data_IF_839241452668
#
_entry.id   IF_839241452668
#
_cell.length_a   1.000
_cell.length_b   1.000
_cell.length_c   1.000
_cell.angle_alpha   90.00
_cell.angle_beta   90.00
_cell.angle_gamma   90.00
#
_symmetry.space_group_name_H-M   'P 1'
#
loop_
_entity.id
_entity.type
_entity.pdbx_description
1 polymer ?
#
# COMPACT_ATOMS: atom_id res chain seq x y z
N UNK A 1 -34.98 35.01 -51.10
CA UNK A 1 -35.05 33.25 -50.81
C UNK A 1 -32.98 33.21 -50.52
N UNK A 2 -33.00 33.24 -49.20
CA UNK A 2 -31.31 33.51 -49.40
C UNK A 2 -30.45 31.89 -48.78
N UNK A 3 -30.12 30.81 -49.53
CA UNK A 3 -29.66 29.84 -48.88
C UNK A 3 -28.47 30.36 -48.34
N UNK A 4 -27.85 29.74 -47.08
CA UNK A 4 -27.09 30.25 -46.33
C UNK A 4 -26.67 28.87 -45.54
N UNK A 5 -25.63 27.76 -46.11
CA UNK A 5 -24.48 27.39 -45.82
C UNK A 5 -24.44 27.17 -43.86
N UNK A 6 -24.79 25.71 -43.73
CA UNK A 6 -24.13 24.83 -42.42
C UNK A 6 -22.37 25.76 -42.43
N UNK A 7 -22.28 25.98 -40.67
CA UNK A 7 -21.07 25.95 -40.42
C UNK A 7 -20.56 24.55 -39.67
N UNK A 8 -19.89 23.69 -40.24
CA UNK A 8 -18.52 22.82 -39.65
C UNK A 8 -18.85 22.26 -38.46
N UNK A 9 -18.73 20.92 -38.37
CA UNK A 9 -18.58 20.25 -37.37
C UNK A 9 -16.90 20.56 -36.49
N UNK A 10 -16.84 20.70 -35.58
CA UNK A 10 -15.71 21.14 -34.97
C UNK A 10 -15.00 19.69 -34.80
N UNK A 11 -14.35 18.98 -35.14
CA UNK A 11 -13.55 17.96 -34.69
C UNK A 11 -12.14 18.73 -34.66
N UNK A 12 -11.18 19.07 -34.10
CA UNK A 12 -10.14 17.31 -33.30
C UNK A 12 -10.42 17.65 -31.80
N UNK A 13 -10.82 16.87 -31.17
CA UNK A 13 -10.33 16.24 -29.78
C UNK A 13 -8.65 16.21 -29.62
N UNK A 14 -8.24 17.02 -28.83
CA UNK A 14 -6.83 17.04 -27.70
C UNK A 14 -6.80 15.39 -27.60
N UNK A 15 -6.21 14.66 -27.93
CA UNK A 15 -5.96 12.81 -27.41
C UNK A 15 -4.82 13.42 -27.21
N UNK A 16 -4.59 14.36 -25.45
CA UNK A 16 -3.33 13.95 -24.85
C UNK A 16 -3.01 12.60 -24.97
N UNK A 17 -1.68 12.32 -25.99
CA UNK A 17 -1.36 11.04 -25.93
C UNK A 17 -0.61 10.93 -24.18
N UNK A 18 -1.39 10.38 -23.77
CA UNK A 18 -0.59 9.53 -22.75
C UNK A 18 0.81 8.47 -23.16
N UNK A 19 1.86 9.59 -22.61
CA UNK A 19 2.93 8.49 -22.69
C UNK A 19 3.22 7.73 -21.78
N UNK A 20 2.80 6.53 -22.11
CA UNK A 20 2.97 5.01 -21.89
C UNK A 20 4.16 5.28 -20.45
N UNK A 21 4.30 5.49 -19.34
CA UNK A 21 5.07 5.62 -18.89
C UNK A 21 6.15 3.81 -18.52
N UNK A 22 6.79 3.67 -19.07
CA UNK A 22 7.10 2.44 -20.02
C UNK A 22 6.76 1.25 -18.30
N UNK A 23 6.80 -0.09 -18.51
CA UNK A 23 6.81 -0.98 -17.59
C UNK A 23 7.76 -0.54 -16.58
N UNK A 24 8.88 -0.66 -17.02
CA UNK A 24 10.29 -1.05 -16.85
C UNK A 24 10.28 0.39 -15.57
N UNK A 25 9.68 1.47 -16.44
CA UNK A 25 9.76 2.75 -15.16
C UNK A 25 8.60 2.68 -13.79
N UNK A 26 7.47 1.81 -14.37
CA UNK A 26 6.42 1.57 -13.12
C UNK A 26 6.75 0.16 -12.31
N UNK A 27 7.60 -0.27 -12.37
CA UNK A 27 7.45 -1.64 -11.91
C UNK A 27 9.68 -1.35 -11.40
N UNK A 28 10.12 -0.27 -11.73
CA UNK A 28 11.55 0.04 -10.95
C UNK A 28 11.74 0.16 -9.67
N UNK A 29 10.88 0.71 -8.98
CA UNK A 29 10.79 1.45 -7.67
C UNK A 29 10.00 -0.17 -6.92
N UNK A 30 9.73 -0.91 -7.48
CA UNK A 30 8.60 -2.56 -6.76
C UNK A 30 10.27 -3.09 -7.15
N UNK A 31 10.73 -3.31 -7.88
CA UNK A 31 12.02 -4.16 -8.28
C UNK A 31 13.20 -4.22 -7.62
N UNK A 32 13.57 -2.55 -7.47
CA UNK A 32 14.50 -1.97 -6.87
C UNK A 32 14.42 -2.41 -4.99
N UNK A 33 12.82 -2.48 -4.36
CA UNK A 33 13.17 -2.74 -3.44
C UNK A 33 12.76 -3.90 -2.98
N UNK A 34 12.64 -4.90 -3.86
CA UNK A 34 12.83 -6.55 -3.61
C UNK A 34 14.53 -6.89 -3.86
N UNK A 35 14.68 -5.76 -4.25
CA UNK A 35 16.37 -6.14 -4.73
C UNK A 35 16.53 -5.96 -3.40
N UNK A 36 17.01 -4.81 -2.69
CA UNK A 36 17.31 -4.52 -1.38
C UNK A 36 16.46 -5.32 -0.50
N UNK A 37 15.52 -5.65 -0.15
CA UNK A 37 15.24 -6.74 0.38
C UNK A 37 15.43 -7.94 -0.01
N UNK A 38 15.98 -8.52 -0.91
CA UNK A 38 16.42 -10.08 -1.13
C UNK A 38 18.15 -9.84 -0.54
N UNK A 39 18.85 -8.90 -0.86
CA UNK A 39 20.07 -8.34 -0.55
C UNK A 39 20.32 -8.51 1.54
N UNK A 40 19.22 -8.15 2.14
CA UNK A 40 19.12 -7.75 3.35
C UNK A 40 19.18 -9.27 4.08
N UNK A 41 18.12 -10.53 3.18
CA UNK A 41 17.84 -11.52 3.72
C UNK A 41 19.03 -12.41 3.45
N UNK A 42 19.82 -12.26 2.22
CA UNK A 42 21.40 -12.88 1.97
C UNK A 42 22.31 -12.55 2.96
N UNK A 43 22.65 -11.27 3.42
CA UNK A 43 22.97 -10.91 4.43
C UNK A 43 22.71 -11.39 6.07
N UNK A 44 21.71 -11.43 6.49
CA UNK A 44 20.90 -11.67 7.46
C UNK A 44 21.02 -12.80 7.57
N UNK A 45 20.83 -14.30 6.65
CA UNK A 45 21.09 -15.47 6.84
C UNK A 45 22.64 -16.38 6.66
N UNK A 46 23.65 -15.22 6.20
CA UNK A 46 25.01 -15.46 6.60
C UNK A 46 25.41 -14.78 7.86
N UNK A 47 24.55 -13.78 8.31
CA UNK A 47 25.37 -13.23 9.66
C UNK A 47 24.86 -14.34 11.09
N UNK A 48 25.53 -14.12 12.03
CA UNK A 48 25.02 -14.91 13.46
C UNK A 48 24.29 -13.47 13.96
N UNK A 49 22.97 -13.47 14.63
CA UNK A 49 22.09 -12.82 14.92
C UNK A 49 22.58 -12.03 16.40
N UNK A 50 23.23 -12.76 17.40
CA UNK A 50 24.01 -12.25 18.07
C UNK A 50 24.91 -11.42 18.13
N UNK A 51 25.36 -10.95 16.70
CA UNK A 51 26.64 -9.79 17.04
C UNK A 51 25.63 -8.46 16.17
N UNK A 52 26.21 -7.33 16.95
CA UNK A 52 25.89 -6.39 16.23
C UNK A 52 25.11 -5.96 14.77
N UNK A 53 26.22 -6.58 13.99
CA UNK A 53 26.00 -6.92 12.10
C UNK A 53 24.52 -7.51 11.80
N UNK A 54 24.11 -8.83 12.97
CA UNK A 54 23.19 -9.75 12.49
C UNK A 54 21.73 -8.94 13.06
N UNK A 55 22.04 -8.29 13.80
CA UNK A 55 20.79 -7.69 14.68
C UNK A 55 20.88 -6.20 13.63
N UNK A 56 21.62 -5.46 13.06
CA UNK A 56 21.28 -4.54 12.50
C UNK A 56 20.46 -5.46 10.92
N UNK A 57 20.76 -6.15 10.34
CA UNK A 57 20.41 -6.85 9.55
C UNK A 57 18.69 -7.78 9.50
N UNK A 58 18.58 -8.68 10.72
CA UNK A 58 17.52 -8.23 10.74
C UNK A 58 16.38 -7.50 11.21
N UNK A 59 16.32 -6.38 11.53
CA UNK A 59 15.76 -5.20 11.96
C UNK A 59 15.68 -4.58 9.89
N UNK A 60 16.96 -4.63 9.33
CA UNK A 60 16.72 -3.76 8.15
C UNK A 60 15.38 -4.87 7.30
N UNK A 61 15.97 -6.00 7.81
CA UNK A 61 14.78 -7.29 6.53
C UNK A 61 13.68 -6.57 7.42
N UNK A 62 13.20 -6.56 8.60
CA UNK A 62 11.60 -6.21 9.24
C UNK A 62 11.49 -5.05 8.17
N UNK A 63 12.06 -3.59 8.93
CA UNK A 63 11.67 -2.59 8.13
C UNK A 63 11.43 -2.48 6.22
N UNK A 64 12.20 -3.02 5.33
CA UNK A 64 12.32 -3.11 4.42
C UNK A 64 10.81 -4.26 3.80
N UNK A 65 10.51 -5.12 4.31
CA UNK A 65 9.32 -6.44 4.53
C UNK A 65 8.21 -5.11 4.42
N UNK A 66 8.09 -4.51 5.85
CA UNK A 66 7.02 -3.51 5.76
C UNK A 66 6.98 -2.50 4.58
N UNK A 67 7.45 -1.84 4.38
CA UNK A 67 8.11 -1.52 3.34
C UNK A 67 7.29 -1.46 2.15
N UNK A 68 7.80 -3.22 1.63
CA UNK A 68 7.01 -3.42 0.44
C UNK A 68 6.07 -4.40 0.37
N UNK A 69 5.58 -4.41 1.67
CA UNK A 69 3.96 -4.92 1.85
C UNK A 69 2.91 -3.31 1.38
N UNK A 70 3.70 -2.44 2.10
CA UNK A 70 2.95 -1.35 2.01
C UNK A 70 2.94 -0.32 0.86
N UNK A 71 3.93 -0.52 0.27
CA UNK A 71 4.04 -0.16 -1.68
C UNK A 71 2.81 -1.01 -2.37
N UNK A 72 2.95 -2.28 -1.99
CA UNK A 72 2.06 -3.62 -2.76
C UNK A 72 0.55 -3.53 -2.30
N UNK A 73 0.27 -3.32 -0.84
CA UNK A 73 -1.06 -2.74 -0.61
C UNK A 73 -1.24 -1.65 -1.19
N UNK A 74 -0.89 -0.58 -0.95
CA UNK A 74 -1.35 1.14 -1.59
C UNK A 74 -1.47 0.82 -2.65
N UNK A 75 -0.57 0.21 -3.94
CA UNK A 75 -1.04 0.17 -5.49
C UNK A 75 -2.02 -0.64 -5.29
N UNK A 76 -2.08 -1.82 -5.12
CA UNK A 76 -3.51 -2.49 -5.21
C UNK A 76 -4.90 -1.69 -4.92
N UNK A 77 -4.87 -1.47 -3.39
CA UNK A 77 -5.75 0.09 -3.09
C UNK A 77 -6.29 0.86 -3.87
N UNK A 78 -4.72 1.37 -4.54
CA UNK A 78 -5.16 2.86 -5.33
C UNK A 78 -5.88 2.15 -6.79
N UNK A 79 -5.06 1.17 -7.51
CA UNK A 79 -5.72 0.47 -8.11
C UNK A 79 -6.99 0.34 -8.42
N UNK A 80 -7.42 -0.56 -7.26
CA UNK A 80 -8.78 -1.01 -7.36
C UNK A 80 -9.86 0.02 -6.82
N UNK A 81 -9.42 1.37 -6.14
CA UNK A 81 -9.99 2.29 -6.12
C UNK A 81 -10.42 3.52 -7.22
N UNK A 82 -9.34 3.03 -8.34
CA UNK A 82 -9.27 3.99 -9.63
C UNK A 82 -10.03 3.20 -10.80
N UNK A 83 -10.33 2.20 -10.99
CA UNK A 83 -11.01 0.86 -11.34
C UNK A 83 -12.58 1.26 -10.96
N UNK A 84 -13.70 1.59 -9.97
CA UNK A 84 -14.29 1.81 -9.30
C UNK A 84 -14.78 3.02 -9.87
N UNK A 85 -13.68 4.40 -9.66
CA UNK A 85 -14.04 5.64 -9.99
C UNK A 85 -14.62 5.91 -11.45
N UNK A 86 -15.14 4.82 -12.02
CA UNK A 86 -15.82 4.79 -13.44
C UNK A 86 -17.57 4.81 -12.88
N UNK A 87 -18.21 6.16 -13.04
CA UNK A 87 -19.92 6.08 -12.71
C UNK A 87 -20.87 5.06 -13.66
N UNK A 88 -20.53 3.93 -12.84
CA UNK A 88 -21.60 2.79 -13.55
C UNK A 88 -23.01 2.96 -12.57
N UNK A 89 -23.56 4.45 -13.32
CA UNK A 89 -24.92 4.65 -13.14
C UNK A 89 -25.88 3.52 -12.68
N UNK A 90 -26.25 3.42 -11.33
CA UNK A 90 -27.37 2.86 -10.59
C UNK A 90 -27.20 1.69 -9.82
N UNK A 91 -26.48 1.56 -9.19
CA UNK A 91 -25.76 0.60 -8.42
C UNK A 91 -26.64 1.08 -6.59
N UNK A 92 -27.33 0.28 -5.79
CA UNK A 92 -27.49 0.29 -4.59
C UNK A 92 -26.22 0.24 -3.90
N UNK A 93 -25.86 1.07 -3.52
CA UNK A 93 -25.08 1.88 -1.91
C UNK A 93 -25.41 0.33 -1.02
N UNK A 94 -24.50 -0.57 -1.06
CA UNK A 94 -24.68 -1.33 -0.05
C UNK A 94 -23.49 -0.69 1.71
N UNK A 95 -24.10 -0.60 2.23
CA UNK A 95 -23.79 0.22 3.50
C UNK A 95 -22.04 -0.24 3.55
N UNK A 96 -21.86 -1.71 4.03
CA UNK A 96 -20.89 -2.34 4.34
C UNK A 96 -20.13 -2.86 3.15
N UNK A 97 -20.16 -2.09 2.20
CA UNK A 97 -19.12 -1.86 1.32
C UNK A 97 -18.62 -0.23 1.19
N UNK A 98 -19.76 0.43 1.04
CA UNK A 98 -19.26 1.54 1.28
C UNK A 98 -18.66 1.77 2.66
N UNK A 99 -18.49 1.52 3.95
CA UNK A 99 -17.27 0.87 5.30
C UNK A 99 -16.38 0.48 4.52
N UNK A 100 -16.36 -0.51 4.42
CA UNK A 100 -15.29 -1.35 3.73
C UNK A 100 -14.46 -0.69 2.31
N UNK A 101 -14.98 0.21 1.70
CA UNK A 101 -14.38 1.39 0.65
C UNK A 101 -13.41 2.27 1.31
N UNK A 102 -14.42 3.13 2.43
CA UNK A 102 -13.52 4.36 2.98
C UNK A 102 -12.41 3.90 4.14
N UNK A 103 -12.87 2.78 4.69
CA UNK A 103 -11.70 1.90 5.37
C UNK A 103 -10.58 1.31 4.90
N UNK A 104 -10.78 0.85 3.62
CA UNK A 104 -9.90 -0.09 2.78
C UNK A 104 -8.35 0.11 3.42
N UNK A 105 -7.56 1.14 3.33
CA UNK A 105 -6.56 1.26 3.87
C UNK A 105 -6.04 0.46 5.35
N UNK A 106 -6.96 0.94 6.33
CA UNK A 106 -6.89 0.44 7.80
C UNK A 106 -7.26 -0.80 7.82
N UNK A 107 -8.49 -1.47 7.35
CA UNK A 107 -8.62 -2.89 7.15
C UNK A 107 -7.50 -3.66 6.64
N UNK A 108 -6.57 -3.22 4.82
CA UNK A 108 -5.63 -3.71 4.41
C UNK A 108 -4.32 -4.32 5.60
N UNK A 109 -4.07 -2.92 6.81
CA UNK A 109 -3.39 -2.70 7.28
C UNK A 109 -3.33 -3.73 8.51
N UNK A 110 -4.49 -3.82 9.18
CA UNK A 110 -4.93 -4.76 9.88
C UNK A 110 -5.33 -6.08 9.41
N UNK A 111 -5.50 -6.54 8.44
CA UNK A 111 -5.41 -7.52 8.30
C UNK A 111 -3.87 -8.33 7.92
N UNK A 112 -2.82 -7.57 7.22
CA UNK A 112 -1.96 -8.02 7.21
C UNK A 112 -1.10 -7.98 8.21
N UNK A 113 -1.27 -6.87 9.56
CA UNK A 113 -0.76 -7.17 10.81
C UNK A 113 -1.10 -8.45 11.74
N UNK A 114 -2.30 -9.07 11.38
CA UNK A 114 -3.44 -10.10 11.87
C UNK A 114 -2.60 -11.57 11.51
N UNK A 115 -1.82 -11.22 9.77
CA UNK A 115 -1.02 -12.09 9.07
C UNK A 115 0.28 -12.07 9.55
N UNK A 116 1.15 -11.09 10.24
CA UNK A 116 2.26 -10.78 10.51
C UNK A 116 2.23 -11.70 12.32
N UNK A 117 1.00 -11.42 13.15
CA UNK A 117 0.84 -11.74 14.34
C UNK A 117 0.77 -13.48 14.17
N UNK A 118 0.10 -13.83 13.26
CA UNK A 118 -0.51 -15.30 13.16
C UNK A 118 1.06 -16.05 12.52
N UNK A 119 1.71 -15.41 12.05
CA UNK A 119 3.18 -15.92 11.57
C UNK A 119 4.16 -16.01 12.55
N UNK A 120 4.19 -14.82 13.42
CA UNK A 120 5.06 -14.26 14.74
C UNK A 120 4.70 -15.98 15.89
N UNK A 121 3.16 -15.69 15.59
CA UNK A 121 2.78 -17.37 16.80
C UNK A 121 3.00 -18.92 16.69
N UNK A 122 3.19 -18.66 15.31
CA UNK A 122 4.17 -20.46 14.61
C UNK A 122 5.44 -20.43 14.77
N UNK A 123 6.29 -19.15 15.29
CA UNK A 123 7.72 -19.29 14.92
C UNK A 123 8.06 -19.74 16.94
N UNK A 124 9.59 -19.73 16.76
CA UNK A 124 9.97 -20.18 17.85
C UNK A 124 10.35 -18.56 18.41
N UNK A 125 10.10 -18.58 20.18
CA UNK A 125 10.44 -17.31 20.13
C UNK A 125 12.03 -16.59 20.44
N UNK A 126 12.78 -17.85 20.97
CA UNK A 126 14.50 -17.30 20.60
C UNK A 126 15.02 -17.63 19.04
N UNK A 127 14.56 -17.89 18.13
CA UNK A 127 14.63 -18.19 16.95
C UNK A 127 15.17 -17.04 16.45
N UNK A 128 16.33 -16.66 15.71
CA UNK A 128 16.31 -16.30 14.65
C UNK A 128 15.63 -15.04 13.72
N UNK A 129 14.81 -15.92 13.13
CA UNK A 129 13.70 -15.30 12.11
C UNK A 129 12.07 -14.60 12.96
N UNK A 130 12.01 -15.25 14.44
CA UNK A 130 11.35 -14.49 15.12
C UNK A 130 11.84 -13.34 15.90
N UNK A 131 12.71 -13.12 16.00
CA UNK A 131 13.34 -11.95 16.29
C UNK A 131 13.21 -10.75 14.95
N UNK A 132 12.92 -11.07 13.81
CA UNK A 132 13.02 -10.28 12.21
C UNK A 132 11.36 -10.02 12.21
N UNK A 133 10.42 -10.88 12.69
CA UNK A 133 8.63 -10.95 12.62
C UNK A 133 8.66 -10.25 13.76
N UNK A 134 9.04 -10.32 15.10
CA UNK A 134 8.69 -9.90 16.51
C UNK A 134 8.84 -8.11 15.65
N UNK A 135 10.06 -7.52 15.28
CA UNK A 135 10.86 -6.36 15.18
C UNK A 135 9.81 -6.13 13.97
N UNK A 136 9.50 -6.30 12.89
CA UNK A 136 8.24 -6.16 11.86
C UNK A 136 7.20 -5.99 12.44
N UNK A 137 6.70 -7.15 13.39
CA UNK A 137 5.56 -7.28 13.89
C UNK A 137 4.56 -5.72 14.67
N UNK A 138 6.03 -5.44 15.23
CA UNK A 138 5.98 -4.48 16.73
C UNK A 138 6.03 -2.90 15.61
N UNK A 139 6.35 -2.94 14.80
CA UNK A 139 6.65 -1.65 13.84
C UNK A 139 5.24 -1.31 12.85
N UNK A 140 5.01 -2.60 12.45
CA UNK A 140 3.75 -2.25 11.82
C UNK A 140 2.27 -2.16 12.56
N UNK A 141 2.53 -2.66 13.82
CA UNK A 141 1.62 -2.29 15.36
C UNK A 141 1.91 -0.67 15.04
N UNK A 142 2.53 -0.43 15.44
CA UNK A 142 3.39 1.19 16.07
C UNK A 142 2.55 1.95 14.44
N UNK A 143 3.23 1.68 13.36
CA UNK A 143 2.54 2.88 11.91
C UNK A 143 1.01 2.18 11.72
N UNK A 144 0.59 0.83 12.04
CA UNK A 144 -1.49 1.12 12.05
C UNK A 144 -1.64 1.69 13.22
N UNK A 145 -1.54 2.06 14.12
CA UNK A 145 -1.68 2.67 15.80
C UNK A 145 -1.75 4.33 14.91
N UNK A 146 -0.77 5.08 14.79
CA UNK A 146 -0.84 5.92 13.86
C UNK A 146 -1.32 6.12 12.52
N UNK A 147 -1.73 5.45 11.63
CA UNK A 147 -2.97 5.48 11.08
C UNK A 147 -4.10 5.70 11.89
N UNK A 148 -4.35 4.78 12.27
CA UNK A 148 -5.53 4.83 12.98
C UNK A 148 -6.09 6.01 13.94
N UNK A 149 -5.25 6.59 15.03
CA UNK A 149 -5.24 7.44 15.82
C UNK A 149 -5.22 9.09 14.41
N UNK A 150 -4.40 9.37 13.56
CA UNK A 150 -4.36 10.31 12.55
C UNK A 150 -6.28 10.49 11.63
N UNK A 151 -6.65 8.97 11.70
CA UNK A 151 -8.05 8.91 10.91
C UNK A 151 -9.10 9.22 12.21
N UNK A 152 -8.78 8.56 13.22
CA UNK A 152 -9.63 8.74 14.42
C UNK A 152 -9.80 10.22 14.91
N UNK A 153 -8.86 10.83 14.93
CA UNK A 153 -8.60 12.57 15.68
C UNK A 153 -8.75 13.55 14.37
N UNK A 154 -8.32 13.19 13.63
CA UNK A 154 -8.38 14.27 12.20
C UNK A 154 -9.77 14.41 11.55
N UNK A 155 -10.48 13.04 11.43
CA UNK A 155 -12.00 13.38 10.62
C UNK A 155 -12.64 13.96 11.78
N UNK A 156 -12.78 13.07 12.76
CA UNK A 156 -13.57 13.96 14.53
C UNK A 156 -13.80 15.72 14.57
N UNK A 157 -12.44 15.75 14.66
CA UNK A 157 -12.23 17.49 14.32
C UNK A 157 -12.79 18.10 13.24
N UNK A 158 -12.71 17.40 11.97
CA UNK A 158 -12.86 18.48 10.64
C UNK A 158 -14.39 18.43 10.97
N UNK A 159 -15.36 17.03 11.54
CA UNK A 159 -16.36 17.24 11.80
C UNK A 159 -17.51 18.33 12.56
N UNK A 160 -16.43 18.58 13.44
CA UNK A 160 -17.25 19.42 14.70
C UNK A 160 -16.83 21.42 14.28
N UNK A 161 -16.48 21.33 13.38
CA UNK A 161 -15.99 22.70 12.84
C UNK A 161 -16.90 23.03 11.59
N UNK A 162 -18.18 22.72 11.22
CA UNK A 162 -18.95 22.65 10.04
C UNK A 162 -19.98 23.13 10.64
#
# INVERSE_FOLDING_TARGET
MVELSTPSRVCVGMAKRKKSKGFFHQHSLSLVTLAILALWILLYTRSNPDTHWGAFFGNAVADWSGSVVIILGTKYLLEAHSADSRPVRGRRRNPLRDFVWRHSLLLTIAATGVGWLVLFMKMQPGGKWGQVVGNLLSEWTQMGGLVFLTKGLLEKGSEESR
#
